data_IF_014622788552
#
_entry.id   IF_014622788552
#
_cell.length_a   1.000
_cell.length_b   1.000
_cell.length_c   1.000
_cell.angle_alpha   90.00
_cell.angle_beta   90.00
_cell.angle_gamma   90.00
#
_symmetry.space_group_name_H-M   'P 1'
#
loop_
_entity.id
_entity.type
_entity.pdbx_description
1 polymer ?
#
# COMPACT_ATOMS: atom_id res chain seq x y z
N UNK A 1 -6.41 -32.48 1.55
CA UNK A 1 -6.47 -31.55 2.62
C UNK A 1 -7.33 -30.56 1.79
N UNK A 2 -8.51 -30.03 2.44
CA UNK A 2 -9.95 -29.73 1.90
C UNK A 2 -9.58 -28.05 1.07
N UNK A 3 -9.56 -28.29 0.02
CA UNK A 3 -9.71 -27.12 -0.79
C UNK A 3 -11.29 -25.96 -0.38
N UNK A 4 -11.04 -25.02 0.69
CA UNK A 4 -11.91 -24.45 0.73
C UNK A 4 -11.80 -23.20 -0.13
N UNK A 5 -12.89 -22.94 -0.61
CA UNK A 5 -13.36 -22.15 -1.83
C UNK A 5 -14.13 -21.02 -1.65
N UNK A 6 -13.94 -19.79 -1.91
CA UNK A 6 -14.51 -18.76 -1.44
C UNK A 6 -16.33 -19.75 -2.56
N UNK A 7 -17.07 -19.48 -2.50
CA UNK A 7 -18.35 -19.14 -3.03
C UNK A 7 -18.66 -18.69 -3.81
N UNK A 8 -19.15 -18.57 -5.36
CA UNK A 8 -19.01 -17.52 -6.04
C UNK A 8 -20.58 -16.76 -6.04
N UNK A 9 -20.52 -16.14 -6.74
CA UNK A 9 -21.98 -14.79 -6.49
C UNK A 9 -21.63 -14.33 -7.70
N UNK A 10 -22.81 -13.79 -8.12
CA UNK A 10 -23.33 -12.89 -8.73
C UNK A 10 -22.89 -11.82 -8.43
N UNK A 11 -22.82 -11.49 -7.41
CA UNK A 11 -22.61 -10.01 -6.49
C UNK A 11 -21.41 -9.57 -7.03
N UNK A 12 -20.58 -10.36 -6.33
CA UNK A 12 -18.94 -11.36 -6.67
C UNK A 12 -18.47 -10.83 -7.69
N UNK A 13 -19.05 -11.43 -8.83
CA UNK A 13 -19.02 -11.26 -10.11
C UNK A 13 -18.77 -9.61 -10.63
N UNK A 14 -19.93 -9.42 -10.56
CA UNK A 14 -20.15 -8.03 -10.99
C UNK A 14 -19.22 -6.96 -10.10
N UNK A 15 -19.06 -7.16 -9.03
CA UNK A 15 -17.57 -5.92 -8.28
C UNK A 15 -16.68 -6.34 -9.09
N UNK A 16 -16.01 -7.56 -9.42
CA UNK A 16 -14.74 -8.07 -9.70
C UNK A 16 -14.61 -7.57 -11.28
N UNK A 17 -15.70 -7.60 -12.19
CA UNK A 17 -15.59 -6.94 -13.30
C UNK A 17 -15.76 -5.78 -13.41
N UNK A 18 -16.40 -5.05 -12.20
CA UNK A 18 -16.99 -3.45 -12.61
C UNK A 18 -15.44 -3.24 -11.88
N UNK A 19 -14.79 -3.64 -10.83
CA UNK A 19 -13.52 -2.92 -10.37
C UNK A 19 -12.22 -3.19 -11.69
N UNK A 20 -12.27 -4.22 -12.35
CA UNK A 20 -11.56 -4.82 -13.49
C UNK A 20 -11.33 -3.45 -14.59
N UNK A 21 -12.96 -3.26 -14.98
CA UNK A 21 -12.63 -2.38 -15.58
C UNK A 21 -12.46 -0.74 -15.14
N UNK A 22 -12.94 -0.14 -14.06
CA UNK A 22 -12.46 1.28 -13.29
C UNK A 22 -11.06 1.24 -13.59
N UNK A 23 -10.38 -0.18 -13.19
CA UNK A 23 -8.70 0.10 -13.29
C UNK A 23 -8.19 -0.28 -14.88
N UNK A 24 -8.94 0.02 -15.49
CA UNK A 24 -8.33 0.03 -16.88
C UNK A 24 -7.76 -1.38 -17.46
N UNK A 25 -8.15 -2.26 -16.82
CA UNK A 25 -7.58 -3.80 -17.36
C UNK A 25 -8.18 -4.59 -18.38
N UNK A 26 -7.43 -5.08 -19.16
CA UNK A 26 -8.06 -6.17 -19.64
C UNK A 26 -8.19 -7.58 -19.29
N UNK A 27 -8.92 -8.26 -19.73
CA UNK A 27 -9.10 -9.65 -18.69
C UNK A 27 -7.44 -10.61 -18.95
N UNK A 28 -6.94 -10.76 -20.13
CA UNK A 28 -5.93 -11.22 -20.29
C UNK A 28 -4.51 -10.82 -19.45
N UNK A 29 -4.53 -9.53 -18.86
CA UNK A 29 -3.84 -9.03 -18.04
C UNK A 29 -3.95 -8.88 -16.55
N UNK A 30 -5.52 -8.91 -15.65
CA UNK A 30 -5.80 -8.94 -14.62
C UNK A 30 -5.37 -10.68 -14.41
N UNK A 31 -6.23 -11.61 -15.50
CA UNK A 31 -5.36 -12.90 -15.07
C UNK A 31 -4.06 -13.50 -15.09
N UNK A 32 -3.42 -12.55 -15.70
CA UNK A 32 -1.75 -12.76 -16.17
C UNK A 32 -1.34 -12.15 -14.46
N UNK A 33 -2.02 -11.01 -14.40
CA UNK A 33 -1.39 -10.50 -12.81
C UNK A 33 -2.10 -11.14 -11.87
N UNK A 34 -2.69 -12.02 -11.59
CA UNK A 34 -3.13 -12.69 -10.71
C UNK A 34 -2.83 -14.33 -10.40
N UNK A 35 -1.74 -14.78 -11.96
CA UNK A 35 -1.41 -15.97 -11.75
C UNK A 35 -2.31 -16.99 -12.03
N UNK A 36 -3.39 -16.66 -12.67
CA UNK A 36 -4.79 -17.49 -13.11
C UNK A 36 -4.12 -16.90 -15.04
N UNK A 37 -4.95 -18.36 -15.15
CA UNK A 37 -5.20 -18.45 -16.96
C UNK A 37 -6.63 -17.39 -17.79
N UNK A 38 -6.73 -16.97 -18.33
CA UNK A 38 -7.89 -15.80 -18.77
C UNK A 38 -9.08 -16.84 -18.48
N UNK A 39 -9.34 -17.89 -18.88
CA UNK A 39 -10.58 -18.61 -18.95
C UNK A 39 -10.71 -18.55 -17.72
N UNK A 40 -10.21 -18.98 -16.04
CA UNK A 40 -10.05 -18.94 -15.04
C UNK A 40 -10.71 -17.34 -14.42
N UNK A 41 -10.49 -16.24 -14.84
CA UNK A 41 -10.53 -15.60 -14.70
C UNK A 41 -11.80 -14.80 -15.08
N UNK A 42 -12.12 -15.34 -16.39
CA UNK A 42 -13.74 -14.77 -16.58
C UNK A 42 -15.05 -15.88 -15.98
N UNK A 43 -14.56 -17.33 -15.61
CA UNK A 43 -14.75 -17.89 -14.82
C UNK A 43 -15.73 -17.03 -13.60
N UNK A 44 -14.44 -16.07 -12.81
CA UNK A 44 -14.77 -15.61 -11.52
C UNK A 44 -15.73 -14.03 -12.02
N UNK A 45 -15.40 -13.77 -13.34
CA UNK A 45 -16.39 -12.59 -13.57
C UNK A 45 -18.05 -13.63 -13.88
N UNK A 46 -17.48 -14.75 -14.53
CA UNK A 46 -19.28 -15.47 -14.31
C UNK A 46 -20.11 -15.68 -13.14
N UNK A 47 -19.38 -15.64 -12.03
CA UNK A 47 -19.95 -16.03 -10.64
C UNK A 47 -19.92 -17.45 -10.33
N UNK A 48 -18.32 -18.43 -10.47
CA UNK A 48 -18.01 -19.65 -10.24
C UNK A 48 -17.03 -19.09 -8.84
N UNK A 49 -17.21 -20.42 -8.31
CA UNK A 49 -16.42 -20.25 -7.08
C UNK A 49 -14.96 -20.07 -7.42
N UNK A 50 -14.27 -19.18 -6.17
CA UNK A 50 -12.91 -18.93 -6.32
C UNK A 50 -12.02 -20.08 -5.46
N UNK A 51 -11.07 -20.56 -5.68
CA UNK A 51 -10.32 -21.46 -4.37
C UNK A 51 -9.54 -20.29 -3.99
N UNK A 52 -9.32 -20.54 -2.35
CA UNK A 52 -8.69 -20.04 -1.54
C UNK A 52 -7.09 -19.29 -2.34
N UNK A 53 -6.29 -20.46 -2.64
CA UNK A 53 -4.87 -20.09 -2.94
C UNK A 53 -5.14 -18.83 -4.44
N UNK A 54 -6.07 -18.68 -4.64
CA UNK A 54 -6.24 -17.41 -5.70
C UNK A 54 -6.85 -16.30 -5.14
N UNK A 55 -7.34 -16.24 -3.95
CA UNK A 55 -8.02 -15.42 -3.49
C UNK A 55 -6.95 -14.36 -3.26
N UNK A 56 -5.53 -14.45 -2.70
CA UNK A 56 -5.01 -13.60 -2.68
C UNK A 56 -4.42 -12.65 -3.60
N UNK A 57 -4.27 -12.89 -5.04
CA UNK A 57 -4.09 -12.65 -6.75
C UNK A 57 -4.87 -12.26 -6.93
N UNK A 58 -6.12 -12.34 -6.96
CA UNK A 58 -7.23 -11.79 -7.15
C UNK A 58 -7.57 -10.13 -6.28
N UNK A 59 -7.38 -10.30 -5.44
CA UNK A 59 -7.43 -9.14 -4.31
C UNK A 59 -6.20 -8.04 -4.83
N UNK A 60 -4.95 -8.71 -4.78
CA UNK A 60 -3.92 -7.44 -5.49
C UNK A 60 -4.11 -7.02 -6.99
N UNK A 61 -5.07 -7.61 -7.50
CA UNK A 61 -4.91 -7.22 -9.21
C UNK A 61 -6.34 -5.81 -9.45
N UNK A 62 -7.13 -6.67 -8.06
CA UNK A 62 -8.39 -5.52 -8.23
C UNK A 62 -8.09 -4.02 -6.90
N UNK A 63 -6.78 -4.06 -6.52
CA UNK A 63 -6.32 -3.37 -5.07
C UNK A 63 -7.37 -3.47 -3.87
N UNK A 64 -8.27 -4.70 -3.89
CA UNK A 64 -8.84 -5.29 -2.72
C UNK A 64 -7.96 -5.71 -1.31
N UNK A 65 -8.30 -5.08 -0.23
CA UNK A 65 -7.48 -5.41 0.70
C UNK A 65 -7.91 -7.15 1.22
N UNK A 66 -8.97 -7.82 0.97
CA UNK A 66 -9.46 -9.23 1.24
C UNK A 66 -11.25 -9.11 0.19
N UNK A 67 -10.81 -10.43 -0.14
CA UNK A 67 -12.26 -11.02 -0.85
C UNK A 67 -13.95 -11.46 -0.04
N UNK A 68 -13.64 -11.32 0.90
CA UNK A 68 -14.48 -11.94 2.14
C UNK A 68 -14.98 -10.71 2.75
N UNK A 69 -14.82 -9.94 2.97
CA UNK A 69 -15.50 -8.26 2.89
C UNK A 69 -16.79 -8.37 1.89
N UNK A 70 -16.55 -8.73 0.95
CA UNK A 70 -17.68 -8.49 0.13
C UNK A 70 -19.20 -9.36 0.29
N UNK A 71 -19.53 -9.97 1.21
CA UNK A 71 -20.57 -10.92 0.87
C UNK A 71 -21.14 -11.55 2.53
N UNK A 72 -20.16 -10.94 3.41
CA UNK A 72 -21.18 -11.03 4.92
C UNK A 72 -20.67 -10.18 6.34
N UNK A 73 -19.73 -9.01 5.67
CA UNK A 73 -19.67 -8.16 6.55
C UNK A 73 -21.13 -7.31 6.34
N UNK A 74 -21.94 -7.19 7.38
CA UNK A 74 -22.19 -5.75 7.40
C UNK A 74 -20.91 -4.75 7.38
N UNK A 75 -21.39 -3.93 6.15
CA UNK A 75 -20.73 -2.59 5.75
C UNK A 75 -19.66 -2.42 7.16
N UNK A 76 -18.62 -2.56 7.63
CA UNK A 76 -17.69 -1.70 8.70
C UNK A 76 -17.17 -1.09 7.68
N UNK A 77 -18.28 -0.34 7.83
CA UNK A 77 -17.62 1.18 7.06
C UNK A 77 -16.65 1.86 7.86
N UNK A 78 -15.48 2.16 7.18
CA UNK A 78 -14.49 2.36 8.05
C UNK A 78 -14.72 3.52 8.79
N UNK A 79 -14.30 3.30 10.24
CA UNK A 79 -14.56 5.14 10.34
C UNK A 79 -13.18 5.94 11.53
N UNK A 80 -13.08 6.53 11.14
CA UNK A 80 -11.63 7.26 11.55
C UNK A 80 -12.08 7.24 13.16
N UNK A 81 -13.23 7.44 13.48
CA UNK A 81 -13.28 7.39 14.94
C UNK A 81 -12.76 6.26 15.79
N UNK A 82 -13.05 5.02 15.04
CA UNK A 82 -12.60 3.82 15.40
C UNK A 82 -10.79 3.62 15.04
N UNK A 83 -10.49 4.08 14.24
CA UNK A 83 -8.89 4.39 13.63
C UNK A 83 -7.95 5.70 14.89
N UNK A 84 -8.96 6.37 15.58
CA UNK A 84 -7.94 7.34 17.01
C UNK A 84 -7.89 6.63 17.89
N UNK A 85 -7.86 5.29 18.47
CA UNK A 85 -7.60 4.61 19.20
C UNK A 85 -6.12 3.68 18.84
N UNK A 86 -5.95 3.62 17.07
CA UNK A 86 -5.05 2.78 16.59
C UNK A 86 -3.53 3.14 17.11
N UNK A 87 -2.71 2.22 17.26
CA UNK A 87 -1.52 2.43 18.03
C UNK A 87 -0.38 3.34 16.97
N UNK A 88 -1.03 3.11 15.66
CA UNK A 88 -0.02 3.94 14.71
C UNK A 88 -0.70 5.21 14.43
N UNK A 89 -1.77 5.61 15.38
CA UNK A 89 -2.36 6.86 15.10
C UNK A 89 -1.24 8.38 15.56
N UNK A 90 -1.08 9.44 15.01
CA UNK A 90 -0.56 10.34 15.12
C UNK A 90 -0.99 11.23 15.24
N UNK A 91 -1.01 11.50 16.83
CA UNK A 91 -1.86 13.00 17.71
C UNK A 91 -1.37 14.56 16.75
N UNK A 92 0.01 14.26 16.40
CA UNK A 92 1.13 15.20 15.73
C UNK A 92 0.18 15.40 14.30
N UNK A 93 0.30 14.43 13.05
CA UNK A 93 -0.43 14.90 12.06
C UNK A 93 -2.01 15.58 12.17
N UNK A 94 -2.60 14.67 13.04
CA UNK A 94 -4.23 15.06 13.49
C UNK A 94 -4.51 16.86 13.88
N UNK A 95 -3.41 17.29 14.55
CA UNK A 95 -3.39 18.47 14.99
C UNK A 95 -2.72 19.52 13.80
N UNK A 96 -1.65 19.18 13.41
CA UNK A 96 -0.83 19.61 11.86
C UNK A 96 -1.57 19.68 10.58
N UNK A 97 -2.01 18.66 10.21
CA UNK A 97 -2.90 18.11 9.24
C UNK A 97 -4.08 17.98 9.05
N UNK A 98 -4.74 17.37 10.26
CA UNK A 98 -6.31 16.85 10.48
C UNK A 98 -6.10 15.66 10.06
N UNK A 99 -7.29 15.38 10.79
CA UNK A 99 -7.93 13.75 11.35
C UNK A 99 -7.80 12.74 9.83
N UNK A 100 -7.67 13.37 8.64
CA UNK A 100 -7.62 11.88 7.82
C UNK A 100 -6.14 12.33 7.34
N UNK A 101 -5.25 13.06 7.96
CA UNK A 101 -3.82 12.65 7.86
C UNK A 101 -3.30 11.57 8.88
N UNK A 102 -3.62 11.94 9.98
CA UNK A 102 -3.42 11.28 10.77
C UNK A 102 -3.98 9.33 10.46
N UNK A 103 -5.53 9.44 10.11
CA UNK A 103 -6.02 8.19 9.27
C UNK A 103 -5.03 7.90 8.24
N UNK A 104 -4.50 8.56 7.49
CA UNK A 104 -4.18 7.61 6.20
C UNK A 104 -2.42 7.27 6.61
N UNK A 105 -2.01 7.76 7.66
CA UNK A 105 -0.63 7.26 8.27
C UNK A 105 -1.50 6.25 8.82
N UNK A 106 -2.34 5.93 9.73
CA UNK A 106 -2.45 4.41 10.51
C UNK A 106 -2.93 3.47 9.61
N UNK A 107 -4.03 3.57 9.02
CA UNK A 107 -4.37 2.71 8.08
C UNK A 107 -3.23 2.44 6.90
N UNK A 108 -2.77 3.61 6.14
CA UNK A 108 -1.79 2.85 5.41
C UNK A 108 -0.62 2.52 5.76
N UNK A 109 -0.63 2.86 6.75
CA UNK A 109 0.82 1.60 7.67
C UNK A 109 0.64 -0.35 8.16
N UNK A 110 -0.50 0.03 8.49
CA UNK A 110 -0.63 -1.53 8.74
C UNK A 110 -1.22 -2.09 7.15
N UNK A 111 -1.58 -1.91 6.25
CA UNK A 111 -1.66 -2.25 4.85
C UNK A 111 0.05 -2.56 4.26
N UNK A 112 0.75 -1.12 4.21
CA UNK A 112 2.09 -1.49 4.10
C UNK A 112 2.78 -2.51 4.52
N UNK A 113 2.50 -2.43 5.98
CA UNK A 113 3.26 -3.57 6.89
C UNK A 113 2.90 -5.51 6.34
N UNK A 114 1.26 -5.21 6.02
CA UNK A 114 0.73 -6.21 5.32
C UNK A 114 1.28 -7.02 4.27
N UNK A 115 1.80 -6.15 3.21
CA UNK A 115 2.30 -5.87 1.47
C UNK A 115 3.92 -6.30 1.48
N UNK A 116 4.49 -5.61 2.72
CA UNK A 116 6.21 -5.60 3.19
C UNK A 116 6.12 -7.20 3.33
N UNK A 117 5.25 -7.76 4.31
CA UNK A 117 5.33 -9.27 5.04
C UNK A 117 4.98 -9.87 3.41
N UNK A 118 3.94 -9.82 3.07
CA UNK A 118 3.84 -10.94 2.02
C UNK A 118 4.54 -11.11 0.86
N UNK A 119 5.33 -9.60 0.79
CA UNK A 119 6.73 -10.25 -0.61
C UNK A 119 7.41 -10.74 0.38
N UNK A 120 8.00 -10.53 1.53
CA UNK A 120 9.07 -10.74 2.11
C UNK A 120 8.52 -12.47 1.95
N UNK A 121 7.58 -13.23 2.49
CA UNK A 121 7.22 -14.54 2.81
C UNK A 121 7.15 -15.43 1.15
N UNK A 122 6.87 -13.87 0.13
CA UNK A 122 6.97 -14.75 -1.15
C UNK A 122 9.10 -15.70 -1.61
N UNK A 123 9.36 -14.13 -1.28
CA UNK A 123 10.80 -13.97 -1.43
C UNK A 123 11.88 -14.97 -0.49
N UNK A 124 11.26 -15.97 0.22
CA UNK A 124 11.42 -16.91 1.33
C UNK A 124 11.89 -18.06 0.35
N UNK A 125 10.50 -18.14 -0.81
CA UNK A 125 10.67 -19.50 -1.94
C UNK A 125 11.77 -19.51 -2.71
N UNK A 126 12.44 -17.92 -3.16
CA UNK A 126 13.06 -17.69 -4.08
C UNK A 126 15.10 -17.92 -3.94
N UNK A 127 15.75 -17.98 -4.60
CA UNK A 127 17.24 -18.26 -4.09
C UNK A 127 18.02 -16.62 -3.26
N UNK A 128 18.68 -16.80 -2.68
CA UNK A 128 19.37 -15.99 -2.31
C UNK A 128 19.89 -15.08 -3.14
N UNK A 129 19.34 -13.62 -3.21
CA UNK A 129 19.81 -12.53 -4.73
C UNK A 129 18.67 -12.05 -5.44
N UNK A 130 17.41 -12.84 -5.04
CA UNK A 130 16.16 -12.84 -5.54
C UNK A 130 15.70 -11.48 -4.91
N UNK A 131 15.02 -10.71 -5.61
CA UNK A 131 14.08 -9.56 -5.40
C UNK A 131 12.82 -9.59 -5.99
N UNK A 132 11.76 -8.47 -5.36
CA UNK A 132 9.93 -8.57 -5.62
C UNK A 132 9.79 -8.51 -7.41
N UNK A 133 10.77 -8.05 -7.89
CA UNK A 133 10.32 -8.06 -9.66
C UNK A 133 10.68 -9.31 -10.23
N UNK A 134 11.33 -10.06 -9.75
CA UNK A 134 11.42 -11.67 -9.68
C UNK A 134 9.52 -12.41 -9.05
N UNK A 135 9.10 -11.75 -8.51
CA UNK A 135 7.78 -12.88 -8.08
C UNK A 135 6.78 -12.84 -8.80
N UNK A 136 5.83 -13.78 -8.72
CA UNK A 136 4.55 -13.95 -9.70
C UNK A 136 3.38 -12.66 -9.60
N UNK A 137 3.68 -12.26 -8.03
CA UNK A 137 2.75 -11.55 -7.98
C UNK A 137 3.36 -10.42 -6.77
N UNK A 138 3.88 -9.31 -6.82
CA UNK A 138 4.39 -8.82 -6.08
C UNK A 138 3.56 -7.52 -5.71
N UNK A 139 3.15 -6.48 -4.36
CA UNK A 139 2.51 -5.51 -3.95
C UNK A 139 2.89 -4.02 -4.69
N UNK A 140 4.69 -4.65 -3.43
CA UNK A 140 5.34 -3.17 -3.83
C UNK A 140 6.24 -3.10 -5.05
N UNK A 141 6.09 -3.92 -6.15
CA UNK A 141 6.66 -4.01 -7.36
C UNK A 141 6.71 -2.98 -8.64
N UNK A 142 5.38 -2.22 -8.29
CA UNK A 142 4.38 -1.36 -9.16
C UNK A 142 4.46 -0.15 -8.01
N UNK A 143 4.87 -0.19 -6.56
CA UNK A 143 4.56 1.12 -6.17
C UNK A 143 5.79 1.69 -6.16
N UNK A 144 7.04 0.70 -5.35
CA UNK A 144 8.48 1.45 -5.41
C UNK A 144 9.03 2.03 -6.48
N UNK A 145 10.26 3.20 -6.75
CA UNK A 145 10.67 3.40 -7.86
C UNK A 145 11.27 2.33 -8.52
N UNK A 146 10.89 2.72 -9.77
CA UNK A 146 11.27 1.30 -10.73
C UNK A 146 12.34 1.61 -11.21
N UNK A 147 13.34 2.77 -10.80
CA UNK A 147 14.87 2.85 -11.78
C UNK A 147 16.00 1.39 -10.42
N UNK A 148 15.23 1.35 -8.85
CA UNK A 148 15.78 0.08 -8.06
C UNK A 148 15.53 -0.80 -7.99
N UNK A 149 14.78 -1.46 -8.82
CA UNK A 149 13.93 -2.90 -9.13
C UNK A 149 14.71 -4.03 -8.37
N UNK A 150 15.92 -4.02 -9.06
CA UNK A 150 16.43 -5.04 -8.77
C UNK A 150 17.13 -5.37 -7.33
N UNK A 151 17.37 -4.04 -6.44
CA UNK A 151 17.74 -4.03 -5.24
C UNK A 151 16.38 -4.27 -4.08
N UNK A 152 15.77 -3.94 -4.55
CA UNK A 152 14.44 -4.60 -3.55
C UNK A 152 14.30 -6.07 -3.05
N UNK A 153 15.31 -6.79 -2.24
CA UNK A 153 15.51 -8.20 -2.17
C UNK A 153 14.86 -7.92 -0.39
N UNK A 154 15.01 -9.30 -0.08
CA UNK A 154 14.50 -9.35 1.50
C UNK A 154 15.03 -8.60 2.35
N UNK A 155 16.18 -8.32 2.18
CA UNK A 155 17.18 -7.58 3.24
C UNK A 155 16.72 -6.26 3.35
N UNK A 156 16.63 -5.57 2.19
CA UNK A 156 15.45 -4.30 2.09
C UNK A 156 14.08 -4.22 2.51
N UNK A 157 13.75 -4.81 2.30
CA UNK A 157 12.32 -5.10 2.40
C UNK A 157 12.04 -5.42 4.22
N UNK A 158 13.27 -6.26 4.54
CA UNK A 158 13.19 -6.80 6.06
C UNK A 158 13.57 -4.91 6.53
N UNK A 159 14.53 -4.16 5.97
CA UNK A 159 15.18 -3.14 7.09
C UNK A 159 13.94 -1.72 6.69
N UNK A 160 13.19 -2.06 5.46
CA UNK A 160 11.36 -0.78 5.52
C UNK A 160 10.91 -1.26 6.35
N UNK A 161 10.87 -2.72 6.59
CA UNK A 161 9.74 -3.06 7.48
C UNK A 161 9.89 -2.61 9.09
N UNK A 162 11.29 -2.70 9.46
CA UNK A 162 11.54 -1.86 10.86
C UNK A 162 11.34 -0.56 10.88
N UNK A 163 11.65 -0.04 9.63
CA UNK A 163 11.42 1.67 9.59
C UNK A 163 10.21 1.88 9.97
N UNK A 164 9.24 0.96 8.83
CA UNK A 164 8.11 0.92 9.09
C UNK A 164 7.12 1.25 10.60
N UNK A 165 7.99 -0.03 11.15
CA UNK A 165 7.32 0.05 13.03
C UNK A 165 7.92 1.09 13.75
N UNK A 166 9.28 1.63 13.45
CA UNK A 166 10.10 3.20 14.13
C UNK A 166 8.47 4.00 14.08
N UNK A 167 8.56 4.19 12.96
CA UNK A 167 7.06 5.30 12.82
C UNK A 167 6.16 4.84 13.23
N UNK A 168 5.55 3.90 13.19
CA UNK A 168 4.23 3.76 13.92
C UNK A 168 4.18 3.82 15.72
N UNK A 169 5.99 3.39 15.99
CA UNK A 169 6.28 3.41 17.43
C UNK A 169 6.19 4.47 17.67
N UNK A 170 6.57 6.04 16.99
CA UNK A 170 6.96 7.35 17.65
C UNK A 170 5.16 7.86 17.36
N UNK A 171 4.67 7.73 16.53
CA UNK A 171 3.10 8.03 16.28
C UNK A 171 2.56 8.01 18.15
N UNK A 172 2.17 6.29 18.34
CA UNK A 172 2.03 6.58 19.95
C UNK A 172 2.14 7.25 20.77
N UNK A 173 3.96 7.98 20.80
CA UNK A 173 4.24 8.83 21.73
C UNK A 173 3.94 10.12 21.73
N UNK A 174 3.27 10.48 20.71
CA UNK A 174 2.82 11.73 20.38
C UNK A 174 4.00 12.55 19.90
N UNK A 175 5.20 12.23 19.94
CA UNK A 175 6.67 12.72 19.14
C UNK A 175 6.28 13.41 17.80
N UNK A 176 6.81 14.45 17.13
CA UNK A 176 6.60 14.94 15.84
C UNK A 176 7.00 13.58 14.70
N UNK A 177 6.10 13.18 13.61
CA UNK A 177 6.47 12.56 12.79
C UNK A 177 7.56 12.96 12.12
N UNK A 178 8.38 13.11 11.73
CA UNK A 178 9.54 13.59 10.39
C UNK A 178 10.86 12.67 10.17
N UNK A 179 10.53 12.96 9.15
CA UNK A 179 11.55 11.71 7.87
C UNK A 179 12.71 12.00 7.96
N UNK A 180 14.00 11.66 8.49
CA UNK A 180 15.55 11.95 8.74
C UNK A 180 15.99 11.49 6.96
N UNK A 181 15.21 10.61 6.27
CA UNK A 181 16.00 9.78 5.60
C UNK A 181 15.08 9.50 4.26
N UNK A 182 15.77 9.68 2.99
CA UNK A 182 14.66 9.10 2.47
C UNK A 182 13.91 7.70 2.05
N UNK A 183 14.17 6.78 2.64
CA UNK A 183 13.47 5.75 3.38
C UNK A 183 12.35 5.60 4.07
N UNK A 184 12.56 6.87 5.32
CA UNK A 184 11.65 7.32 5.74
C UNK A 184 10.58 8.17 4.95
N UNK A 185 10.94 9.12 4.40
CA UNK A 185 9.99 10.08 3.36
C UNK A 185 8.89 8.89 2.58
N UNK A 186 10.07 8.11 1.79
CA UNK A 186 8.92 6.96 1.04
C UNK A 186 8.19 5.74 1.69
N UNK A 187 8.53 5.55 2.97
CA UNK A 187 7.19 5.06 3.69
C UNK A 187 6.35 5.49 4.10
N UNK A 188 6.25 7.03 4.16
CA UNK A 188 5.34 7.91 4.80
C UNK A 188 4.58 8.06 3.75
N UNK A 189 5.16 8.72 2.54
CA UNK A 189 4.71 8.10 1.04
C UNK A 189 4.09 7.69 0.75
N UNK A 190 4.25 5.92 1.01
CA UNK A 190 3.34 4.78 0.22
C UNK A 190 2.61 4.34 1.75
N UNK A 191 2.54 4.93 2.72
CA UNK A 191 1.31 4.74 3.73
C UNK A 191 0.30 5.61 3.08
N UNK A 192 0.75 6.75 2.45
CA UNK A 192 -0.40 7.87 1.94
C UNK A 192 -1.24 7.28 1.01
N UNK A 193 -0.01 6.82 -0.09
CA UNK A 193 -1.01 6.14 -1.21
C UNK A 193 -1.97 5.37 -1.27
N UNK A 194 -1.47 4.04 -0.20
CA UNK A 194 -1.86 3.37 0.42
C UNK A 194 -3.61 3.90 0.87
N UNK A 195 -3.66 4.45 1.53
CA UNK A 195 -4.74 5.49 2.55
C UNK A 195 -5.35 5.90 1.41
N UNK A 196 -4.82 6.28 0.31
CA UNK A 196 -5.70 7.38 -0.78
C UNK A 196 -6.66 6.20 -1.45
N UNK A 197 -5.93 5.30 -1.67
CA UNK A 197 -6.65 3.87 -2.36
C UNK A 197 -8.10 3.54 -1.74
N UNK A 198 -7.84 3.22 -0.60
CA UNK A 198 -8.76 3.06 0.66
C UNK A 198 -9.88 4.17 0.73
N UNK A 199 -9.43 5.30 0.92
CA UNK A 199 -10.49 5.96 0.74
C UNK A 199 -11.06 6.67 -0.30
N UNK A 200 -10.63 6.69 -1.45
CA UNK A 200 -11.49 6.15 -2.50
C UNK A 200 -12.80 5.67 -2.71
N UNK A 201 -11.87 4.13 -2.01
CA UNK A 201 -12.90 2.96 -1.94
C UNK A 201 -14.54 3.46 -1.28
N UNK A 202 -13.95 4.05 0.13
CA UNK A 202 -15.09 4.63 1.28
C UNK A 202 -15.60 5.82 0.80
N UNK A 203 -15.65 6.56 -0.11
CA UNK A 203 -15.73 7.94 -0.44
C UNK A 203 -17.09 8.47 -0.39
N UNK A 204 -18.22 7.79 -0.08
CA UNK A 204 -19.14 7.86 -0.02
C UNK A 204 -19.32 7.59 1.73
N UNK A 205 -19.48 6.48 2.51
CA UNK A 205 -18.59 6.44 3.78
C UNK A 205 -18.16 7.72 4.56
N UNK A 206 -17.10 8.25 4.11
CA UNK A 206 -16.26 9.02 4.54
C UNK A 206 -16.75 10.06 3.86
N UNK A 207 -17.41 11.04 3.04
CA UNK A 207 -17.74 12.32 2.50
C UNK A 207 -17.74 13.21 3.42
N UNK A 208 -18.30 12.90 4.96
CA UNK A 208 -18.20 13.95 5.66
C UNK A 208 -17.59 14.61 6.76
N UNK A 209 -15.84 13.28 6.53
CA UNK A 209 -14.89 13.90 6.86
C UNK A 209 -13.94 14.10 5.91
N UNK A 210 -13.76 14.02 4.48
CA UNK A 210 -13.16 14.48 3.70
C UNK A 210 -13.04 16.08 3.40
N UNK A 211 -14.22 16.80 4.32
CA UNK A 211 -14.44 17.95 4.29
C UNK A 211 -13.58 18.62 5.24
N UNK A 212 -12.76 17.97 6.15
CA UNK A 212 -12.14 18.72 6.94
C UNK A 212 -10.91 19.51 6.61
N UNK A 213 -11.29 21.00 6.96
CA UNK A 213 -10.57 21.90 6.14
C UNK A 213 -8.85 21.65 6.08
N UNK A 214 -8.70 21.27 7.62
CA UNK A 214 -7.55 21.24 7.63
C UNK A 214 -6.67 20.30 6.21
N UNK A 215 -7.51 19.06 6.43
CA UNK A 215 -6.52 18.16 5.39
C UNK A 215 -6.59 18.87 3.75
N UNK A 216 -5.62 18.48 3.52
CA UNK A 216 -5.03 18.49 1.84
C UNK A 216 -4.54 17.14 1.21
N UNK A 217 -4.92 17.04 -0.40
CA UNK A 217 -4.10 16.07 -0.69
C UNK A 217 -2.67 15.73 -0.01
N UNK A 218 -1.94 16.66 -0.02
CA UNK A 218 -0.76 17.12 -0.51
C UNK A 218 0.06 17.23 0.77
N UNK A 219 -0.75 17.16 1.85
CA UNK A 219 -0.18 16.66 3.49
C UNK A 219 1.16 16.46 3.03
N UNK A 220 1.50 15.21 2.93
CA UNK A 220 3.35 14.57 2.80
C UNK A 220 3.83 15.85 2.26
N UNK A 221 3.43 16.58 1.66
CA UNK A 221 4.54 17.61 0.76
C UNK A 221 4.67 18.65 1.73
N UNK A 222 3.69 18.61 2.46
CA UNK A 222 3.45 20.39 3.79
C UNK A 222 4.35 19.43 4.66
N UNK A 223 4.71 17.74 4.61
CA UNK A 223 5.36 17.60 6.26
C UNK A 223 6.82 17.41 5.56
N UNK A 224 7.21 16.70 4.46
CA UNK A 224 8.58 17.34 3.82
C UNK A 224 9.24 18.05 3.83
N UNK A 225 8.07 19.85 3.41
CA UNK A 225 8.83 20.74 3.26
C UNK A 225 9.38 20.31 1.95
N UNK A 226 8.92 19.85 0.54
CA UNK A 226 9.17 19.59 -0.61
C UNK A 226 8.83 18.81 -0.93
N UNK A 227 8.86 18.49 -2.64
CA UNK A 227 7.98 17.41 -3.73
C UNK A 227 9.02 16.97 -3.98
N UNK A 228 10.58 16.83 -3.27
CA UNK A 228 11.71 16.01 -3.95
C UNK A 228 11.46 14.10 -4.17
N UNK A 229 10.57 13.80 -3.14
CA UNK A 229 10.27 12.08 -3.32
C UNK A 229 9.78 11.49 -4.30
N UNK A 230 8.80 12.83 -5.32
CA UNK A 230 7.83 12.54 -6.57
C UNK A 230 8.91 13.20 -7.98
N UNK A 231 9.47 13.97 -7.72
CA UNK A 231 10.00 14.47 -8.64
C UNK A 231 11.92 13.97 -8.63
N UNK A 232 12.12 13.03 -7.87
CA UNK A 232 13.52 12.85 -7.98
C UNK A 232 13.25 11.14 -8.21
N UNK A 233 11.81 10.07 -7.50
CA UNK A 233 11.70 8.67 -7.59
C UNK A 233 10.99 8.17 -8.75
N UNK A 234 10.10 9.11 -9.25
CA UNK A 234 8.74 8.90 -9.57
C UNK A 234 8.95 10.07 -11.28
N UNK A 235 9.54 10.91 -11.64
CA UNK A 235 9.64 11.68 -12.74
C UNK A 235 10.39 11.77 -13.77
N UNK A 236 10.81 10.25 -14.07
CA UNK A 236 11.46 9.72 -15.17
C UNK A 236 13.18 10.53 -15.09
N UNK A 237 13.08 10.67 -14.32
CA UNK A 237 14.87 11.08 -13.86
C UNK A 237 15.62 9.82 -13.02
N UNK A 238 16.99 9.80 -14.16
CA UNK A 238 18.23 8.57 -14.07
C UNK A 238 19.00 9.29 -12.85
N UNK A 239 18.68 8.29 -11.51
CA UNK A 239 19.72 9.08 -10.35
C UNK A 239 20.96 8.40 -10.87
N UNK A 240 22.27 8.89 -10.35
CA UNK A 240 23.21 8.97 -10.45
C UNK A 240 23.67 8.43 -8.87
N UNK A 241 24.73 7.55 -8.09
CA UNK A 241 25.17 7.30 -6.93
C UNK A 241 25.52 8.56 -5.99
N UNK A 242 25.47 9.83 -7.17
CA UNK A 242 26.16 10.88 -5.91
C UNK A 242 24.67 12.02 -5.70
N UNK A 243 23.79 11.02 -6.35
CA UNK A 243 22.12 12.42 -5.81
C UNK A 243 22.20 11.11 -4.81
N UNK A 244 21.24 12.44 -3.45
CA UNK A 244 20.78 11.78 -2.45
C UNK A 244 19.98 11.19 -2.22
N UNK A 245 18.99 11.26 -3.33
CA UNK A 245 17.77 9.97 -3.65
C UNK A 245 17.95 8.74 -4.22
N UNK A 246 19.27 9.05 -4.56
CA UNK A 246 19.83 7.52 -5.01
C UNK A 246 19.78 6.52 -4.27
N UNK A 247 19.41 5.04 -4.25
CA UNK A 247 19.40 4.38 -3.42
C UNK A 247 20.32 3.71 -2.42
N UNK A 248 21.42 3.70 -2.60
CA UNK A 248 22.78 3.93 -1.97
C UNK A 248 22.61 4.58 -0.25
N UNK A 249 21.63 5.29 -0.85
CA UNK A 249 21.76 6.97 0.29
C UNK A 249 20.35 6.52 0.89
N UNK A 250 19.83 5.86 0.91
CA UNK A 250 18.03 5.72 1.52
C UNK A 250 17.84 5.63 3.29
N UNK A 251 19.00 4.77 3.44
CA UNK A 251 18.72 4.49 5.36
C UNK A 251 20.36 5.64 5.67
N UNK A 252 20.71 6.90 4.86
CA UNK A 252 21.33 7.62 5.57
C UNK A 252 20.47 8.75 6.40
N UNK A 253 20.62 9.13 7.10
CA UNK A 253 20.36 10.00 7.82
C UNK A 253 20.81 11.33 7.61
N UNK A 254 20.03 11.86 6.46
CA UNK A 254 20.46 13.31 5.79
C UNK A 254 19.25 14.38 5.66
N UNK A 255 18.48 14.41 6.21
CA UNK A 255 16.92 15.26 6.71
C UNK A 255 17.01 15.68 8.22
N UNK A 256 17.00 16.95 8.00
CA UNK A 256 16.68 17.51 9.18
C UNK A 256 17.55 16.84 10.28
N UNK A 257 18.93 16.95 9.97
CA UNK A 257 19.63 16.83 11.21
C UNK A 257 20.55 17.71 12.06
N UNK A 258 19.40 18.58 12.46
CA UNK A 258 19.90 19.74 13.47
C UNK A 258 18.38 19.81 14.55
N UNK A 259 18.65 19.11 15.87
CA UNK A 259 18.40 20.25 16.98
C UNK A 259 19.19 19.57 18.03
#
# INVERSE_FOLDING_TARGET
MSNKAVPGSKSLANKIKQRRTELGLTIEEAASRAGVGTKTWCRYEAGESIRQDKVKGICKVLNWPNLIASENDVEKNISIADYRKHEAWSNYLEKTFGKIAAFSFAAGSDILYDQITDDMQELTKLPKGSHIGQLNCSYLADMLPPQFLMHYDYEFLYQMQCKLEQLRNFSKTGIPLIAHSVLEELIIYLCNEEALILLESEKESLASNLKDKKYTKDWIFDLFDDMDIVTCLYSNLYLTTDHIYHFSHWNEIQFYVNS
#
